data_IF_532700272144
#
_entry.id   IF_532700272144
#
_cell.length_a   1.000
_cell.length_b   1.000
_cell.length_c   1.000
_cell.angle_alpha   90.00
_cell.angle_beta   90.00
_cell.angle_gamma   90.00
#
_symmetry.space_group_name_H-M   'P 1'
#
loop_
_entity.id
_entity.type
_entity.pdbx_description
1 polymer ?
#
# COMPACT_ATOMS: atom_id res chain seq x y z
N UNK A 1 10.70 -0.30 -6.54
CA UNK A 1 9.41 -0.94 -6.14
C UNK A 1 9.07 -2.53 -7.21
N UNK A 2 8.22 -3.34 -6.47
CA UNK A 2 8.61 -4.36 -7.77
C UNK A 2 7.57 -3.78 -8.81
N UNK A 3 7.69 -4.77 -9.97
CA UNK A 3 7.07 -4.27 -11.38
C UNK A 3 6.25 -4.94 -11.73
N UNK A 4 6.53 -6.10 -11.28
CA UNK A 4 5.53 -7.04 -11.68
C UNK A 4 4.01 -7.34 -10.39
N UNK A 5 4.36 -6.58 -9.30
CA UNK A 5 2.97 -6.76 -8.25
C UNK A 5 2.50 -5.27 -7.87
N UNK A 6 3.64 -4.25 -8.00
CA UNK A 6 3.30 -2.83 -7.67
C UNK A 6 2.64 -2.50 -6.22
N UNK A 7 3.02 -3.98 -5.59
CA UNK A 7 2.53 -3.75 -3.93
C UNK A 7 3.53 -3.23 -3.19
N UNK A 8 4.66 -4.02 -3.43
CA UNK A 8 6.00 -3.52 -2.65
C UNK A 8 7.07 -2.12 -2.86
N UNK A 9 7.59 -1.44 -2.29
CA UNK A 9 8.53 -0.79 -2.48
C UNK A 9 9.31 -1.05 -1.59
N UNK A 10 10.91 -1.37 -2.24
CA UNK A 10 12.35 -1.85 -1.56
C UNK A 10 13.25 -0.48 -1.02
N UNK A 11 13.74 0.06 -0.52
CA UNK A 11 14.17 0.98 -0.27
C UNK A 11 15.72 1.11 -0.86
N UNK A 12 16.20 -0.14 -1.49
CA UNK A 12 17.64 -0.22 -1.70
C UNK A 12 17.47 -1.75 -3.01
N UNK A 13 18.23 -1.54 -3.60
CA UNK A 13 18.88 -2.72 -4.75
C UNK A 13 18.79 -4.07 -3.73
N UNK A 14 19.62 -3.76 -2.78
CA UNK A 14 19.97 -5.12 -1.79
C UNK A 14 18.89 -5.33 -1.16
N UNK A 15 17.83 -4.83 -0.33
CA UNK A 15 16.85 -5.01 0.18
C UNK A 15 15.61 -5.63 -0.79
N UNK A 16 15.68 -5.63 -2.30
CA UNK A 16 14.92 -5.62 -3.33
C UNK A 16 15.62 -7.42 -3.83
N UNK A 17 17.07 -7.69 -3.80
CA UNK A 17 17.66 -9.09 -3.78
C UNK A 17 17.07 -9.83 -3.19
N UNK A 18 17.32 -9.31 -1.60
CA UNK A 18 17.39 -10.26 -0.31
C UNK A 18 15.87 -10.60 -0.40
N UNK A 19 14.57 -9.89 -0.64
CA UNK A 19 13.59 -9.81 -0.39
C UNK A 19 12.89 -10.51 -1.31
N UNK A 20 13.52 -10.88 -2.84
CA UNK A 20 12.95 -11.44 -4.09
C UNK A 20 12.79 -12.78 -3.66
N UNK A 21 13.20 -13.73 -3.17
CA UNK A 21 13.06 -15.43 -3.16
C UNK A 21 11.87 -15.36 -2.07
N UNK A 22 12.06 -14.80 -0.89
CA UNK A 22 10.65 -14.80 0.00
C UNK A 22 9.57 -14.14 -0.94
N UNK A 23 9.62 -13.26 -1.53
CA UNK A 23 8.19 -12.42 -2.28
C UNK A 23 8.05 -13.09 -3.51
N UNK A 24 8.90 -13.99 -4.67
CA UNK A 24 8.75 -14.00 -5.75
C UNK A 24 7.15 -15.08 -5.70
N UNK A 25 6.71 -15.80 -5.15
CA UNK A 25 5.68 -16.35 -5.00
C UNK A 25 4.33 -15.83 -4.60
N UNK A 26 4.44 -15.05 -3.88
CA UNK A 26 3.34 -13.79 -3.50
C UNK A 26 3.26 -13.23 -4.53
N UNK A 27 4.26 -12.64 -5.05
CA UNK A 27 4.15 -11.45 -6.42
C UNK A 27 3.67 -12.31 -7.60
N UNK A 28 3.79 -13.50 -7.75
CA UNK A 28 2.97 -14.24 -8.74
C UNK A 28 1.56 -14.37 -8.85
N UNK A 29 1.43 -14.46 -7.49
CA UNK A 29 -0.49 -14.53 -7.53
C UNK A 29 -0.89 -13.74 -7.39
N UNK A 30 0.04 -12.68 -6.63
CA UNK A 30 -0.97 -11.37 -6.78
C UNK A 30 -1.17 -10.53 -8.17
N UNK A 31 0.33 -10.70 -9.28
CA UNK A 31 0.43 -10.49 -10.45
C UNK A 31 -0.88 -11.16 -11.23
N UNK A 32 -1.38 -12.08 -10.96
CA UNK A 32 -2.40 -13.13 -11.98
C UNK A 32 -3.87 -12.45 -10.76
N UNK A 33 -3.99 -12.09 -9.63
CA UNK A 33 -4.98 -11.80 -8.75
C UNK A 33 -5.41 -10.49 -9.44
N UNK A 34 -4.61 -9.80 -9.50
CA UNK A 34 -4.49 -8.34 -10.03
C UNK A 34 -4.61 -7.86 -11.36
N UNK A 35 -4.52 -8.84 -12.51
CA UNK A 35 -4.73 -8.79 -13.84
C UNK A 35 -6.49 -9.80 -14.19
N UNK A 36 -6.77 -10.09 -13.16
CA UNK A 36 -7.90 -10.93 -13.52
C UNK A 36 -9.33 -9.75 -12.27
N UNK A 37 -8.54 -9.23 -11.69
CA UNK A 37 -9.27 -8.07 -10.61
C UNK A 37 -8.65 -6.74 -11.21
N UNK A 38 -9.16 -5.89 -11.79
CA UNK A 38 -8.62 -4.26 -12.02
C UNK A 38 -9.23 -3.86 -11.24
N UNK A 39 -9.99 -3.77 -10.38
CA UNK A 39 -11.00 -3.69 -8.78
C UNK A 39 -10.10 -3.20 -8.22
N UNK A 40 -8.87 -3.89 -8.00
CA UNK A 40 -8.21 -3.97 -6.94
C UNK A 40 -7.24 -3.12 -7.02
N UNK A 41 -6.71 -2.51 -8.33
CA UNK A 41 -5.64 -1.59 -8.16
C UNK A 41 -6.48 0.05 -9.16
N UNK A 42 -7.40 -0.11 -9.28
CA UNK A 42 -8.18 1.24 -9.48
C UNK A 42 -9.57 1.24 -8.91
N UNK A 43 -8.80 1.90 -7.19
CA UNK A 43 -9.62 2.62 -6.51
C UNK A 43 -9.83 3.91 -6.59
N UNK A 44 -11.27 4.34 -7.02
CA UNK A 44 -11.90 5.76 -6.95
C UNK A 44 -12.64 6.32 -5.65
N UNK A 45 -12.17 7.38 -4.94
CA UNK A 45 -13.27 7.60 -3.95
C UNK A 45 -13.85 6.67 -2.77
N UNK A 46 -13.04 5.80 -2.87
CA UNK A 46 -13.12 4.70 -1.42
C UNK A 46 -13.13 5.55 -0.14
N UNK A 47 -14.22 5.37 0.82
CA UNK A 47 -14.25 5.67 1.83
C UNK A 47 -13.63 4.40 2.91
N UNK A 48 -13.34 4.96 4.20
CA UNK A 48 -12.49 4.03 4.69
C UNK A 48 -13.10 2.50 5.03
N UNK A 49 -14.61 2.38 5.02
CA UNK A 49 -14.47 1.34 4.84
C UNK A 49 -14.56 0.47 3.99
N UNK A 50 -14.86 0.92 2.80
CA UNK A 50 -14.78 0.21 1.55
C UNK A 50 -13.42 -0.08 1.15
N UNK A 51 -12.20 0.72 1.51
CA UNK A 51 -10.80 0.69 1.67
C UNK A 51 -10.92 -0.66 2.09
N UNK A 52 -10.83 -0.53 3.63
CA UNK A 52 -10.63 -1.68 5.02
C UNK A 52 -11.20 -2.97 3.89
N UNK A 53 -12.48 -3.51 3.26
CA UNK A 53 -13.58 -4.02 2.91
C UNK A 53 -12.76 -4.73 1.34
N UNK A 54 -12.29 -3.73 0.41
CA UNK A 54 -11.27 -4.29 -0.61
C UNK A 54 -10.12 -5.05 0.16
N UNK A 55 -9.35 -4.55 0.83
CA UNK A 55 -8.26 -5.28 1.31
C UNK A 55 -8.68 -6.38 1.95
N UNK A 56 -9.67 -6.50 2.59
CA UNK A 56 -9.68 -8.02 3.20
C UNK A 56 -9.97 -8.68 2.16
N UNK A 57 -10.80 -8.32 1.02
CA UNK A 57 -11.55 -9.12 -0.11
C UNK A 57 -10.16 -9.66 -1.06
N UNK A 58 -9.28 -8.79 -1.24
CA UNK A 58 -7.60 -9.34 -1.88
C UNK A 58 -6.99 -10.32 -1.03
N UNK A 59 -7.15 -10.02 0.31
CA UNK A 59 -6.18 -10.72 1.46
C UNK A 59 -6.64 -11.74 1.08
N UNK A 60 -8.11 -12.28 1.28
CA UNK A 60 -8.92 -13.41 0.97
C UNK A 60 -8.78 -14.26 -0.03
N UNK A 61 -8.74 -13.18 -1.17
CA UNK A 61 -8.31 -13.96 -2.42
C UNK A 61 -6.95 -14.54 -2.79
N UNK A 62 -5.87 -13.65 -2.24
CA UNK A 62 -4.17 -14.39 -2.05
C UNK A 62 -4.34 -15.64 -1.50
N UNK A 63 -4.59 -15.62 -0.44
CA UNK A 63 -5.16 -16.08 0.82
C UNK A 63 -5.01 -17.90 0.21
N UNK A 64 -6.17 -17.76 -0.75
CA UNK A 64 -7.13 -18.82 -1.38
C UNK A 64 -5.76 -19.22 -2.27
N UNK A 65 -5.08 -18.56 -3.28
CA UNK A 65 -4.36 -19.10 -4.19
C UNK A 65 -3.10 -19.40 -3.76
N UNK A 66 -2.93 -18.90 -2.05
CA UNK A 66 -0.97 -19.36 -1.95
C UNK A 66 -1.46 -21.15 -1.21
N UNK A 67 0.00 -22.00 -1.47
CA UNK A 67 -0.16 -23.04 -1.14
C UNK A 67 0.51 -23.47 0.31
N UNK A 68 0.12 -22.17 1.02
CA UNK A 68 0.99 -21.97 2.42
C UNK A 68 0.31 -20.71 3.19
N UNK A 69 0.69 -21.05 4.40
CA UNK A 69 0.04 -19.90 5.23
C UNK A 69 0.88 -18.86 4.62
N UNK A 70 0.26 -17.92 4.69
CA UNK A 70 0.72 -16.13 4.23
C UNK A 70 1.10 -15.96 5.32
N UNK A 71 2.30 -14.93 5.28
CA UNK A 71 2.95 -14.53 5.95
C UNK A 71 2.67 -13.13 6.71
N UNK A 72 3.03 -13.28 8.08
CA UNK A 72 2.79 -11.11 8.53
C UNK A 72 2.81 -10.36 7.75
N UNK A 73 4.25 -10.03 7.30
CA UNK A 73 4.51 -9.05 6.43
C UNK A 73 3.60 -9.38 5.30
N UNK A 74 3.16 -10.35 4.37
CA UNK A 74 2.42 -9.92 3.39
C UNK A 74 1.02 -9.74 3.43
N UNK A 75 0.48 -10.09 4.65
CA UNK A 75 -0.69 -9.57 5.08
C UNK A 75 -0.43 -8.07 5.48
N UNK A 76 0.43 -7.42 5.54
CA UNK A 76 0.69 -6.09 6.28
C UNK A 76 0.74 -5.61 4.67
N UNK A 77 1.58 -6.31 3.75
CA UNK A 77 1.64 -5.22 2.25
C UNK A 77 0.55 -5.19 1.73
N UNK A 78 -0.67 -6.00 1.84
CA UNK A 78 -1.77 -6.29 1.29
C UNK A 78 -2.69 -4.90 2.18
N UNK A 79 -2.90 -5.08 3.77
CA UNK A 79 -3.16 -3.65 3.96
C UNK A 79 -3.26 -3.05 4.39
N UNK A 80 -2.10 -2.61 3.87
CA UNK A 80 -1.19 -0.95 4.65
C UNK A 80 -0.49 -1.00 3.00
N UNK A 81 -1.13 -1.18 1.91
CA UNK A 81 -1.13 -0.73 0.80
C UNK A 81 -1.03 0.37 0.62
N UNK A 82 -0.23 1.38 0.06
CA UNK A 82 0.19 3.02 -0.19
C UNK A 82 -0.49 3.29 -1.11
N UNK A 83 -1.95 4.70 -0.41
CA UNK A 83 -3.56 5.01 -0.97
C UNK A 83 -3.31 6.45 -0.78
N UNK A 84 -3.84 7.18 -1.11
CA UNK A 84 -4.10 8.49 -1.12
C UNK A 84 -4.77 8.89 1.01
N UNK A 85 -4.78 9.43 1.69
CA UNK A 85 -5.31 9.16 2.69
C UNK A 85 -6.81 9.42 3.00
N UNK A 86 -7.24 10.05 1.73
CA UNK A 86 -8.65 10.92 1.87
C UNK A 86 -9.34 9.79 0.67
N UNK A 87 -8.99 9.43 -0.04
CA UNK A 87 -9.78 8.72 -0.71
C UNK A 87 -9.02 7.72 -1.17
N UNK A 88 -8.33 7.15 -1.19
CA UNK A 88 -7.82 5.75 -1.33
C UNK A 88 -7.28 5.43 -2.45
N UNK A 89 -7.05 6.48 -3.58
CA UNK A 89 -6.66 6.38 -4.77
C UNK A 89 -5.75 5.54 -4.55
N UNK A 90 -4.48 5.02 -5.53
CA UNK A 90 -2.89 4.40 -5.51
C UNK A 90 -2.30 4.57 -6.40
N UNK A 91 -3.04 5.15 -7.44
CA UNK A 91 -1.56 6.23 -8.22
C UNK A 91 -1.67 7.43 -8.40
N UNK A 92 -0.37 7.59 -8.54
CA UNK A 92 0.61 8.98 -8.85
C UNK A 92 0.35 10.04 -7.31
N UNK A 93 0.53 9.01 -6.22
CA UNK A 93 0.74 9.41 -5.16
C UNK A 93 2.04 10.36 -4.86
N UNK A 94 1.54 11.42 -3.82
CA UNK A 94 2.86 12.30 -3.05
C UNK A 94 2.91 11.44 -2.01
N UNK A 95 4.24 11.66 -1.37
CA UNK A 95 4.22 11.75 0.33
C UNK A 95 4.33 13.07 1.03
N UNK A 96 3.64 13.17 2.09
CA UNK A 96 3.91 14.34 3.10
C UNK A 96 5.68 14.11 3.47
N UNK A 97 6.46 14.81 2.69
CA UNK A 97 7.80 15.73 3.27
C UNK A 97 8.24 15.98 4.49
N UNK A 98 6.87 16.42 5.54
CA UNK A 98 7.19 16.72 7.10
C UNK A 98 6.78 15.81 8.18
N UNK A 99 6.16 14.47 7.75
CA UNK A 99 5.56 13.31 8.37
C UNK A 99 6.15 12.34 7.98
N UNK A 100 6.42 12.29 6.62
CA UNK A 100 6.74 10.57 5.68
C UNK A 100 5.96 9.27 6.03
N UNK A 101 4.74 9.75 6.89
CA UNK A 101 3.76 9.01 7.24
C UNK A 101 2.51 8.74 6.14
N UNK A 102 2.28 9.46 5.65
CA UNK A 102 0.73 10.21 4.86
C UNK A 102 1.48 10.19 3.40
N UNK A 103 0.09 9.42 2.63
CA UNK A 103 0.34 9.62 0.93
C UNK A 103 -0.91 10.67 0.49
N UNK A 104 -0.74 11.28 -0.36
CA UNK A 104 -1.68 11.64 -1.05
C UNK A 104 -1.82 12.74 -2.62
N UNK A 105 -3.33 12.06 -3.11
CA UNK A 105 -3.23 12.25 -5.02
C UNK A 105 -3.33 13.97 -5.09
N UNK A 106 -2.74 14.37 -6.02
CA UNK A 106 -2.73 15.43 -6.91
C UNK A 106 -4.54 16.40 -6.35
N UNK A 107 -5.47 15.57 -6.20
CA UNK A 107 -6.96 16.01 -6.02
C UNK A 107 -7.09 16.74 -4.76
N UNK A 108 -6.09 16.09 -3.50
CA UNK A 108 -5.95 16.44 -2.29
C UNK A 108 -4.75 16.66 -1.50
N UNK A 109 -4.35 17.37 -2.44
CA UNK A 109 -2.94 18.60 -2.02
C UNK A 109 -2.75 19.48 -1.36
N UNK A 110 -4.21 20.23 -1.53
CA UNK A 110 -4.64 21.39 -0.93
C UNK A 110 -5.37 21.08 0.36
N UNK A 111 -5.93 20.22 0.70
CA UNK A 111 -6.25 19.63 1.79
C UNK A 111 -5.53 19.21 2.90
N UNK A 112 -4.59 18.24 2.40
CA UNK A 112 -3.25 18.46 2.82
C UNK A 112 -2.41 19.29 3.66
N UNK A 113 -2.20 20.09 2.81
CA UNK A 113 -1.12 21.62 3.50
C UNK A 113 -2.18 21.80 4.22
N UNK A 114 -3.38 22.45 4.20
CA UNK A 114 -4.11 23.21 5.31
C UNK A 114 -4.43 22.42 6.48
N UNK A 115 -4.80 21.41 6.63
CA UNK A 115 -5.28 20.62 7.77
C UNK A 115 -4.75 19.46 7.72
N UNK A 116 -3.80 18.83 7.49
CA UNK A 116 -2.83 18.10 7.59
C UNK A 116 -1.85 18.30 8.85
N UNK A 117 -1.18 19.88 8.07
CA UNK A 117 -0.13 20.54 8.73
C UNK A 117 -0.29 20.66 10.80
N UNK A 118 -1.32 20.20 11.04
CA UNK A 118 -1.17 20.79 12.32
C UNK A 118 -0.49 19.07 13.12
N UNK A 119 -1.19 18.18 12.82
CA UNK A 119 -1.20 16.58 12.94
C UNK A 119 0.49 15.96 12.59
N UNK A 120 0.85 16.83 11.05
CA UNK A 120 1.96 15.84 10.72
C UNK A 120 3.07 15.85 12.11
N UNK A 121 3.42 17.00 13.35
CA UNK A 121 4.54 16.90 14.05
C UNK A 121 4.14 15.51 15.08
N UNK A 122 2.90 15.13 15.40
CA UNK A 122 2.85 13.78 16.48
C UNK A 122 3.52 12.32 15.35
N UNK A 123 2.83 12.42 13.88
CA UNK A 123 3.14 11.26 13.27
C UNK A 123 4.46 11.41 12.77
N UNK A 124 5.47 12.56 13.16
CA UNK A 124 6.61 12.24 12.67
C UNK A 124 7.20 11.90 14.03
N UNK A 125 6.66 12.23 15.60
CA UNK A 125 7.80 11.14 16.31
C UNK A 125 7.21 9.87 15.94
N UNK A 126 6.42 8.94 15.61
CA UNK A 126 5.87 7.96 15.73
C UNK A 126 7.19 6.99 14.35
N UNK A 127 7.37 8.01 13.66
CA UNK A 127 8.30 7.33 12.58
C UNK A 127 9.69 7.07 13.33
N UNK A 128 9.94 8.06 13.98
CA UNK A 128 11.37 8.20 14.61
C UNK A 128 11.76 7.38 15.58
N UNK A 129 10.56 6.89 15.83
CA UNK A 129 10.69 5.48 17.11
C UNK A 129 10.29 4.19 16.76
N UNK A 130 10.35 3.79 15.66
CA UNK A 130 10.32 2.57 14.06
C UNK A 130 12.32 2.54 14.05
#
# INVERSE_FOLDING_TARGET
ICLSCNVILYCSRDHELKGKGSHQEICGILETVLQNHPEFWITHNFNQEEWINSRKNLLNLVKRNLQRDMMPYEMQMIMFAKSCFVCHEQRNLQTCMRCYCLNYCSKHEEFLTHHHSTNCTKLKSCYEID
#
